data_IF_445214751294
#
_entry.id   IF_445214751294
#
_cell.length_a   1.000
_cell.length_b   1.000
_cell.length_c   1.000
_cell.angle_alpha   90.00
_cell.angle_beta   90.00
_cell.angle_gamma   90.00
#
_symmetry.space_group_name_H-M   'P 1'
#
loop_
_entity.id
_entity.type
_entity.pdbx_description
1 polymer ?
#
# COMPACT_ATOMS: atom_id res chain seq x y z
N UNK A 1 15.94 16.73 -14.21
CA UNK A 1 15.83 15.59 -13.82
C UNK A 1 14.58 15.00 -14.31
N UNK A 2 14.72 13.45 -15.16
CA UNK A 2 14.49 13.15 -16.31
C UNK A 2 12.98 12.40 -14.63
N UNK A 3 11.37 12.53 -15.33
CA UNK A 3 10.29 11.70 -14.94
C UNK A 3 10.84 10.64 -14.74
N UNK A 4 11.08 9.86 -15.91
CA UNK A 4 11.51 8.45 -15.64
C UNK A 4 12.28 7.87 -14.39
N UNK A 5 13.27 9.21 -14.15
CA UNK A 5 14.39 8.61 -13.10
C UNK A 5 13.53 8.94 -11.57
N UNK A 6 12.32 10.08 -11.48
CA UNK A 6 11.53 10.36 -10.25
C UNK A 6 10.68 9.07 -10.17
N UNK A 7 10.13 7.99 -11.04
CA UNK A 7 8.88 7.12 -11.01
C UNK A 7 10.25 6.09 -10.45
N UNK A 8 11.49 5.47 -11.26
CA UNK A 8 12.49 4.92 -10.60
C UNK A 8 12.51 4.74 -8.97
N UNK A 9 13.19 6.13 -8.70
CA UNK A 9 13.16 6.37 -7.62
C UNK A 9 12.01 6.00 -6.65
N UNK A 10 10.56 6.70 -6.63
CA UNK A 10 9.60 6.42 -6.26
C UNK A 10 9.09 5.11 -5.87
N UNK A 11 9.30 3.68 -7.01
CA UNK A 11 9.18 2.62 -7.23
C UNK A 11 10.15 1.44 -6.05
N UNK A 12 11.01 2.35 -6.06
CA UNK A 12 11.98 1.40 -5.15
C UNK A 12 11.76 1.97 -3.48
N UNK A 13 11.12 2.79 -3.32
CA UNK A 13 10.67 3.58 -1.66
C UNK A 13 9.43 2.69 -1.88
N UNK A 14 8.77 2.43 -2.82
CA UNK A 14 7.83 1.72 -2.73
C UNK A 14 8.03 0.00 -1.87
N UNK A 15 9.26 -0.71 -2.87
CA UNK A 15 9.49 -1.91 -2.55
C UNK A 15 9.94 -2.09 -1.24
N UNK A 16 10.85 -1.07 -0.63
CA UNK A 16 11.69 -0.96 0.56
C UNK A 16 10.46 -1.37 1.82
N UNK A 17 9.80 0.29 2.13
CA UNK A 17 8.74 0.12 2.50
C UNK A 17 7.88 -0.94 2.65
N UNK A 18 7.51 -1.75 1.73
CA UNK A 18 6.77 -2.78 1.61
C UNK A 18 7.34 -4.04 2.17
N UNK A 19 8.57 -4.23 2.08
CA UNK A 19 9.45 -5.31 2.15
C UNK A 19 9.72 -5.17 4.00
N UNK A 20 10.13 -3.83 4.58
CA UNK A 20 10.13 -3.28 6.17
C UNK A 20 8.61 -3.69 6.98
N UNK A 21 7.29 -3.39 5.57
CA UNK A 21 6.20 -3.40 6.45
C UNK A 21 6.09 -4.87 6.54
N UNK A 22 6.86 -6.09 5.81
CA UNK A 22 6.79 -7.38 5.54
C UNK A 22 7.26 -7.78 6.62
N UNK A 23 8.55 -7.79 7.09
CA UNK A 23 9.33 -7.61 8.19
C UNK A 23 8.64 -7.72 9.31
N UNK A 24 8.33 -6.59 9.83
CA UNK A 24 7.51 -5.80 10.86
C UNK A 24 6.31 -7.10 11.16
N UNK A 25 5.42 -7.42 10.01
CA UNK A 25 4.37 -8.23 10.25
C UNK A 25 5.11 -9.60 10.59
N UNK A 26 6.06 -10.01 10.02
CA UNK A 26 6.47 -11.60 10.56
C UNK A 26 6.70 -11.31 11.35
N UNK A 27 7.83 -10.54 11.94
CA UNK A 27 8.18 -10.39 14.06
C UNK A 27 6.96 -10.23 14.44
N UNK A 28 6.14 -9.60 14.28
CA UNK A 28 4.66 -9.57 15.36
C UNK A 28 3.78 -10.84 14.98
N UNK A 29 3.98 -10.95 14.07
CA UNK A 29 2.82 -12.48 13.63
C UNK A 29 3.99 -13.77 14.06
N UNK A 30 5.04 -13.91 14.49
CA UNK A 30 5.83 -15.23 15.04
C UNK A 30 5.52 -15.34 16.50
N UNK A 31 4.91 -14.09 17.16
CA UNK A 31 4.50 -14.15 18.59
C UNK A 31 3.29 -14.98 18.66
N UNK A 32 2.28 -14.62 17.70
CA UNK A 32 1.05 -15.07 17.73
C UNK A 32 0.50 -15.82 16.61
N UNK A 33 0.97 -16.96 15.54
CA UNK A 33 1.44 -17.83 15.14
C UNK A 33 2.22 -19.24 15.86
N UNK A 34 1.23 -19.44 16.92
CA UNK A 34 2.38 -20.33 17.46
C UNK A 34 1.33 -21.78 17.63
N UNK A 35 0.35 -21.40 17.09
CA UNK A 35 -0.87 -22.80 16.68
C UNK A 35 -0.71 -23.47 15.55
N UNK A 36 0.74 -23.63 15.47
CA UNK A 36 1.27 -24.91 14.32
C UNK A 36 0.32 -25.74 13.43
N UNK A 37 -0.91 -26.36 14.37
CA UNK A 37 -2.12 -27.07 13.93
C UNK A 37 -3.00 -26.09 12.98
N UNK A 38 -3.61 -24.10 13.34
CA UNK A 38 -3.88 -24.14 12.32
C UNK A 38 -2.82 -23.74 11.07
N UNK A 39 -1.76 -23.84 11.02
CA UNK A 39 -1.11 -23.22 9.65
C UNK A 39 -1.39 -24.26 8.84
N UNK A 40 -1.36 -25.64 9.60
CA UNK A 40 -1.28 -26.76 8.91
C UNK A 40 -2.72 -26.83 8.50
N UNK A 41 -3.84 -26.51 8.72
CA UNK A 41 -5.02 -26.50 8.49
C UNK A 41 -5.01 -25.49 7.35
N UNK A 42 -4.89 -24.52 7.78
CA UNK A 42 -4.81 -23.55 6.29
C UNK A 42 -4.14 -23.87 5.31
N UNK A 43 -2.89 -24.29 4.82
CA UNK A 43 -2.00 -24.89 3.71
C UNK A 43 -2.55 -25.94 3.50
N UNK A 44 -3.18 -27.25 4.22
CA UNK A 44 -4.20 -27.70 3.30
C UNK A 44 -5.52 -27.63 2.71
N UNK A 45 -5.80 -26.48 3.66
CA UNK A 45 -7.20 -25.60 2.64
C UNK A 45 -6.70 -25.20 1.11
N UNK A 46 -5.62 -24.53 1.14
CA UNK A 46 -5.02 -23.61 0.02
C UNK A 46 -4.54 -24.77 -0.83
N UNK A 47 -3.89 -25.59 -0.25
CA UNK A 47 -3.57 -26.62 -1.31
C UNK A 47 -5.15 -27.41 -2.23
N UNK A 48 -5.99 -27.60 -1.46
CA UNK A 48 -7.03 -27.89 -2.01
C UNK A 48 -7.51 -26.90 -2.68
N UNK A 49 -7.47 -26.08 -2.43
CA UNK A 49 -7.96 -24.56 -3.35
C UNK A 49 -7.02 -24.03 -4.39
N UNK A 50 -6.62 -24.84 -5.14
CA UNK A 50 -5.27 -24.27 -5.85
C UNK A 50 -5.38 -23.04 -6.87
N UNK A 51 -6.41 -22.47 -6.97
CA UNK A 51 -6.89 -21.20 -8.01
C UNK A 51 -6.72 -20.25 -6.88
N UNK A 52 -6.81 -20.17 -5.83
CA UNK A 52 -7.67 -19.49 -4.54
C UNK A 52 -5.59 -19.25 -4.28
N UNK A 53 -4.95 -19.87 -3.72
CA UNK A 53 -3.41 -20.22 -3.51
C UNK A 53 -2.58 -19.27 -4.70
N UNK A 54 -2.68 -19.64 -6.27
CA UNK A 54 -2.17 -18.48 -6.77
C UNK A 54 -2.80 -17.36 -6.67
N UNK A 55 -4.32 -17.04 -6.49
CA UNK A 55 -4.22 -15.62 -6.39
C UNK A 55 -3.81 -15.12 -5.41
N UNK A 56 -3.91 -15.66 -4.07
CA UNK A 56 -3.36 -15.09 -3.20
C UNK A 56 -1.79 -14.29 -3.35
N UNK A 57 -0.75 -15.33 -3.94
CA UNK A 57 0.57 -15.13 -3.90
C UNK A 57 0.52 -14.24 -5.17
N UNK A 58 -0.37 -14.42 -6.57
CA UNK A 58 0.15 -13.28 -7.23
C UNK A 58 -0.54 -12.18 -7.53
N UNK A 59 -1.69 -11.71 -6.96
CA UNK A 59 -2.87 -10.60 -7.22
C UNK A 59 -2.21 -9.50 -6.45
N UNK A 60 -1.66 -9.61 -5.24
CA UNK A 60 -1.33 -8.55 -4.50
C UNK A 60 -0.08 -7.77 -4.90
N UNK A 61 1.12 -8.22 -5.68
CA UNK A 61 2.10 -8.19 -6.47
C UNK A 61 2.16 -7.31 -7.78
N UNK A 62 0.97 -7.84 -8.95
CA UNK A 62 0.59 -7.79 -9.61
C UNK A 62 -0.07 -6.32 -9.91
N UNK A 63 -1.23 -6.18 -9.37
CA UNK A 63 -1.99 -4.86 -8.83
C UNK A 63 -1.15 -3.57 -9.17
N UNK A 64 -0.39 -3.36 -7.90
CA UNK A 64 0.24 -2.47 -7.90
C UNK A 64 1.32 -2.31 -8.42
N UNK A 65 1.81 -3.19 -9.65
CA UNK A 65 2.38 -3.01 -10.59
C UNK A 65 1.89 -2.34 -11.56
N UNK A 66 0.93 -2.88 -12.03
CA UNK A 66 -0.19 -2.41 -13.05
C UNK A 66 -0.54 -0.86 -13.07
N UNK A 67 -0.90 -0.56 -11.81
CA UNK A 67 -0.79 0.92 -11.71
C UNK A 67 0.26 1.69 -11.57
N UNK A 68 1.40 1.24 -10.82
CA UNK A 68 2.57 1.78 -11.04
C UNK A 68 2.85 1.84 -12.65
N UNK A 69 3.00 1.49 -13.36
CA UNK A 69 3.24 0.99 -14.88
C UNK A 69 2.31 2.59 -15.59
N UNK A 70 1.12 1.85 -15.14
CA UNK A 70 0.13 2.70 -15.48
C UNK A 70 0.07 4.55 -15.47
N UNK A 71 0.15 4.95 -14.14
CA UNK A 71 0.43 5.69 -13.25
C UNK A 71 1.52 6.76 -14.12
N UNK A 72 3.04 6.00 -14.25
CA UNK A 72 4.11 6.62 -14.53
C UNK A 72 3.93 6.80 -16.05
N UNK A 73 3.56 5.69 -17.00
CA UNK A 73 2.65 6.13 -18.41
C UNK A 73 2.07 7.48 -18.36
N UNK A 74 1.26 7.78 -17.96
CA UNK A 74 0.34 8.51 -17.82
C UNK A 74 1.33 10.22 -17.64
N UNK A 75 1.67 10.05 -16.25
CA UNK A 75 3.08 10.72 -15.99
C UNK A 75 3.50 11.32 -17.13
N UNK A 76 4.66 10.71 -17.71
CA UNK A 76 5.47 10.81 -18.99
C UNK A 76 4.66 11.25 -20.16
N UNK A 77 3.33 10.64 -20.48
CA UNK A 77 2.89 11.28 -21.70
C UNK A 77 2.15 12.55 -21.37
N UNK A 78 1.94 13.31 -20.25
CA UNK A 78 1.32 14.20 -20.01
C UNK A 78 1.96 15.78 -20.97
N UNK A 79 1.61 16.26 -21.85
CA UNK A 79 1.77 17.94 -22.89
C UNK A 79 1.15 18.38 -22.01
N UNK A 80 0.96 18.77 -21.18
CA UNK A 80 -0.04 19.65 -20.71
C UNK A 80 0.58 19.99 -19.61
N UNK A 81 1.04 21.03 -19.51
CA UNK A 81 2.14 21.61 -18.11
C UNK A 81 1.44 22.02 -17.00
N UNK A 82 0.08 22.14 -16.97
CA UNK A 82 -0.53 22.54 -16.02
C UNK A 82 -0.93 20.95 -15.23
N UNK A 83 -1.19 20.10 -15.89
CA UNK A 83 -1.76 18.77 -16.12
C UNK A 83 -0.36 18.04 -15.52
N UNK A 84 0.35 17.95 -15.86
CA UNK A 84 2.12 17.42 -15.88
C UNK A 84 2.43 18.00 -14.55
N UNK A 85 2.24 18.98 -13.59
CA UNK A 85 2.15 19.51 -12.74
C UNK A 85 1.22 19.04 -11.60
N UNK A 86 0.30 18.98 -11.56
CA UNK A 86 -0.77 18.30 -10.73
C UNK A 86 -0.24 17.07 -10.63
N UNK A 87 -0.16 16.21 -11.80
CA UNK A 87 0.03 14.70 -11.56
C UNK A 87 1.42 14.46 -10.52
N UNK A 88 2.63 15.65 -10.95
CA UNK A 88 3.94 16.28 -10.08
C UNK A 88 3.78 15.89 -8.69
N UNK A 89 2.89 17.13 -8.14
CA UNK A 89 2.47 17.42 -6.97
C UNK A 89 1.57 16.22 -6.09
N UNK A 90 0.87 15.29 -6.60
CA UNK A 90 0.03 14.40 -6.40
C UNK A 90 0.69 13.10 -6.67
N UNK A 91 2.06 12.90 -7.04
CA UNK A 91 2.50 11.28 -7.15
C UNK A 91 2.92 11.24 -6.09
N UNK A 92 3.14 11.17 -4.64
CA UNK A 92 3.20 11.20 -3.15
C UNK A 92 1.91 9.87 -3.15
N UNK A 93 0.81 11.47 -2.74
CA UNK A 93 -0.19 10.41 -2.76
C UNK A 93 -0.85 9.21 -3.08
N UNK A 94 -0.88 9.22 -5.15
CA UNK A 94 -0.58 8.25 -5.62
C UNK A 94 0.28 6.85 -5.42
N UNK A 95 1.43 7.24 -5.43
CA UNK A 95 2.38 6.23 -5.01
C UNK A 95 2.09 5.43 -3.78
N UNK A 96 1.86 6.09 -2.90
CA UNK A 96 1.29 5.72 -1.18
C UNK A 96 -0.15 4.74 -0.98
N UNK A 97 -0.99 5.37 -2.35
CA UNK A 97 -2.43 4.38 -2.77
C UNK A 97 -1.74 3.22 -3.72
N UNK A 98 -0.89 3.37 -4.52
CA UNK A 98 0.14 2.38 -5.03
C UNK A 98 0.12 0.74 -4.50
N UNK A 99 1.02 1.93 -3.17
CA UNK A 99 1.84 0.58 -2.06
C UNK A 99 1.11 0.14 -0.74
N UNK A 100 0.12 0.53 -1.15
CA UNK A 100 -1.10 -0.15 0.40
C UNK A 100 -2.18 -1.34 -0.46
N UNK A 101 -2.40 -1.03 -2.25
CA UNK A 101 -2.87 -1.99 -3.04
C UNK A 101 -2.78 -3.30 -2.52
N UNK A 102 -1.73 -4.35 -2.89
CA UNK A 102 -1.16 -5.05 -2.54
C UNK A 102 -2.22 -6.01 -0.91
N UNK A 103 -2.04 -4.98 0.00
CA UNK A 103 -2.27 -4.62 1.38
C UNK A 103 -3.87 -5.23 1.21
N UNK A 104 -4.23 -4.43 1.15
CA UNK A 104 -5.59 -4.28 0.57
C UNK A 104 -5.98 -5.37 0.34
N UNK A 105 -5.95 -5.96 -0.92
CA UNK A 105 -5.91 -7.07 -1.68
C UNK A 105 -6.24 -8.45 -0.78
N UNK A 106 -5.05 -8.13 -0.08
CA UNK A 106 -4.60 -9.20 0.87
C UNK A 106 -5.70 -9.61 2.21
N UNK A 107 -6.48 -8.27 2.74
CA UNK A 107 -7.26 -8.23 3.72
C UNK A 107 -8.56 -8.14 3.08
N UNK A 108 -8.92 -8.25 1.88
CA UNK A 108 -10.40 -8.49 1.18
C UNK A 108 -10.64 -9.57 1.60
N UNK A 109 -9.02 -10.39 0.92
CA UNK A 109 -9.64 -12.24 0.42
C UNK A 109 -9.28 -12.47 2.08
N UNK A 110 -8.52 -11.92 2.56
CA UNK A 110 -8.56 -13.16 4.51
C UNK A 110 -9.94 -12.56 4.73
N UNK A 111 -10.67 -11.55 4.81
CA UNK A 111 -11.99 -11.09 5.20
C UNK A 111 -12.46 -11.69 4.44
N UNK A 112 -12.56 -12.15 3.28
CA UNK A 112 -13.48 -13.20 2.42
C UNK A 112 -13.60 -14.32 3.31
N UNK A 113 -12.46 -14.97 3.35
CA UNK A 113 -12.28 -16.61 4.02
C UNK A 113 -12.56 -16.21 5.50
N UNK A 114 -12.43 -15.18 6.28
CA UNK A 114 -12.84 -14.99 7.34
C UNK A 114 -14.58 -15.29 7.54
N UNK A 115 -15.42 -15.27 6.79
CA UNK A 115 -16.85 -15.34 6.78
C UNK A 115 -17.16 -16.61 6.16
N UNK A 116 -16.12 -17.36 5.19
CA UNK A 116 -16.41 -18.56 4.39
C UNK A 116 -15.92 -19.47 5.70
N UNK A 117 -15.26 -19.58 7.05
CA UNK A 117 -14.81 -19.97 8.01
C UNK A 117 -16.27 -19.60 8.85
N UNK A 118 -16.76 -18.63 9.43
CA UNK A 118 -17.67 -18.80 9.94
C UNK A 118 -19.11 -19.38 9.41
N UNK A 119 -19.24 -19.83 8.49
CA UNK A 119 -20.34 -20.22 8.04
C UNK A 119 -20.37 -21.51 8.15
N UNK A 120 -18.93 -22.37 8.14
CA UNK A 120 -18.78 -23.61 8.24
C UNK A 120 -18.03 -24.36 9.77
N UNK A 121 -18.90 -23.38 10.64
CA UNK A 121 -18.61 -23.32 11.94
C UNK A 121 -17.36 -23.51 12.85
N UNK A 122 -16.17 -23.41 12.15
CA UNK A 122 -14.89 -23.26 12.77
C UNK A 122 -14.56 -21.99 13.34
N UNK A 123 -14.86 -22.30 14.73
CA UNK A 123 -15.08 -21.28 15.91
C UNK A 123 -13.02 -20.68 15.89
N UNK A 124 -12.22 -21.46 15.66
CA UNK A 124 -10.96 -21.26 15.81
C UNK A 124 -10.13 -20.51 14.99
N UNK A 125 -10.39 -21.40 13.08
CA UNK A 125 -10.08 -20.94 11.84
C UNK A 125 -10.60 -19.55 11.74
N UNK A 126 -11.64 -19.30 12.60
CA UNK A 126 -12.60 -17.62 12.38
C UNK A 126 -11.94 -16.78 13.31
N UNK A 127 -11.07 -17.35 14.46
CA UNK A 127 -10.70 -16.39 15.28
C UNK A 127 -9.49 -16.19 14.76
N UNK A 128 -8.47 -16.49 14.54
CA UNK A 128 -7.37 -16.70 13.75
C UNK A 128 -7.38 -15.37 12.67
N UNK A 129 -8.32 -15.37 11.70
CA UNK A 129 -8.64 -15.15 10.19
C UNK A 129 -8.84 -13.67 11.23
N UNK A 130 -9.65 -13.50 11.73
CA UNK A 130 -10.53 -11.99 12.30
C UNK A 130 -8.88 -11.51 13.14
N UNK A 131 -7.94 -12.15 13.89
CA UNK A 131 -6.94 -11.54 14.02
C UNK A 131 -5.43 -10.87 13.01
N UNK A 132 -5.86 -11.73 12.12
CA UNK A 132 -5.04 -11.21 11.00
C UNK A 132 -5.80 -10.28 10.18
N UNK A 133 -6.76 -9.94 10.39
CA UNK A 133 -7.56 -8.96 9.93
C UNK A 133 -6.82 -7.46 10.79
N UNK A 134 -7.23 -7.82 11.53
CA UNK A 134 -6.20 -5.86 12.14
C UNK A 134 -5.29 -5.72 12.21
N UNK A 135 -4.30 -7.51 11.81
CA UNK A 135 -2.75 -6.71 10.83
C UNK A 135 -2.69 -6.13 10.07
N UNK A 136 -3.40 -6.73 9.05
CA UNK A 136 -3.71 -6.34 7.49
C UNK A 136 -4.13 -4.80 7.78
N UNK A 137 -5.00 -3.92 8.35
CA UNK A 137 -5.59 -2.71 8.74
C UNK A 137 -4.19 -2.27 9.14
N UNK A 138 -3.72 -2.68 10.40
CA UNK A 138 -2.37 -2.01 10.75
C UNK A 138 -1.47 -1.73 9.94
N UNK A 139 -1.01 -2.64 9.03
CA UNK A 139 0.08 -2.56 7.69
C UNK A 139 -0.28 -1.89 6.87
N UNK A 140 -1.67 -1.58 6.29
CA UNK A 140 -2.02 -0.70 5.22
C UNK A 140 -1.76 0.72 5.93
N UNK A 141 -2.42 1.04 7.17
CA UNK A 141 -1.75 2.43 7.75
C UNK A 141 0.04 2.75 7.86
N UNK A 142 0.44 1.63 8.23
CA UNK A 142 2.16 1.58 8.33
C UNK A 142 2.38 1.94 7.29
N UNK A 143 2.51 1.43 6.20
CA UNK A 143 2.76 1.44 4.69
C UNK A 143 1.94 2.57 4.19
N UNK A 144 0.85 3.03 4.11
CA UNK A 144 0.62 4.25 3.65
C UNK A 144 1.16 5.96 4.20
N UNK A 145 1.05 5.63 5.62
CA UNK A 145 1.88 6.42 5.85
C UNK A 145 3.38 6.75 5.82
N UNK A 146 4.18 5.71 6.00
CA UNK A 146 5.43 5.67 5.28
C UNK A 146 5.88 5.39 4.08
N UNK A 147 5.55 5.66 3.15
CA UNK A 147 5.27 5.88 1.59
C UNK A 147 4.62 7.25 1.25
N UNK A 148 3.71 7.94 2.13
CA UNK A 148 3.60 9.24 2.22
C UNK A 148 4.23 10.11 2.62
N UNK A 149 4.98 10.00 3.55
CA UNK A 149 5.78 10.82 4.56
C UNK A 149 6.90 11.05 3.73
N UNK A 150 7.78 9.89 3.38
CA UNK A 150 8.76 9.83 2.66
C UNK A 150 9.07 10.54 1.01
N UNK A 151 8.27 9.96 0.67
CA UNK A 151 7.67 10.00 -1.22
C UNK A 151 6.96 12.14 -1.03
N UNK A 152 6.50 12.43 0.41
CA UNK A 152 6.14 13.93 -0.04
C UNK A 152 7.11 14.99 0.75
N UNK A 153 8.24 14.22 1.40
CA UNK A 153 9.47 15.28 1.76
C UNK A 153 10.39 15.07 0.72
N UNK A 154 10.45 13.92 -0.78
CA UNK A 154 11.65 14.09 -1.40
C UNK A 154 10.98 14.99 -2.58
N UNK A 155 9.87 15.11 -2.49
CA UNK A 155 8.70 15.73 -3.53
C UNK A 155 9.19 16.92 -3.32
N UNK A 156 8.88 17.12 -2.30
CA UNK A 156 8.90 18.71 -2.03
C UNK A 156 10.13 19.47 -1.47
N UNK A 157 11.23 18.77 -1.41
CA UNK A 157 12.52 18.83 -1.45
C UNK A 157 13.57 19.02 -2.91
N UNK A 158 13.02 18.15 -3.76
CA UNK A 158 13.73 17.57 -4.50
C UNK A 158 12.96 17.97 -6.34
N UNK A 159 11.55 17.40 -6.11
CA UNK A 159 10.87 17.30 -7.58
C UNK A 159 10.43 18.60 -7.91
N UNK A 160 9.72 19.18 -6.93
CA UNK A 160 8.79 19.88 -7.55
C UNK A 160 9.43 21.59 -7.48
N UNK A 161 10.70 21.89 -6.77
CA UNK A 161 11.27 23.01 -6.99
C UNK A 161 12.17 22.77 -8.61
N UNK A 162 12.38 21.90 -9.04
CA UNK A 162 12.81 21.60 -10.02
C UNK A 162 11.89 21.99 -11.22
N UNK A 163 10.60 21.62 -11.49
CA UNK A 163 9.52 21.48 -12.21
C UNK A 163 8.59 22.71 -11.88
N UNK A 164 8.74 23.53 -10.99
CA UNK A 164 7.81 24.47 -10.61
C UNK A 164 8.45 25.33 -9.91
N UNK A 165 9.82 25.67 -10.70
CA UNK A 165 10.92 26.92 -9.89
C UNK A 165 9.75 28.23 -9.21
N UNK A 166 8.58 28.19 -9.99
CA UNK A 166 7.65 29.59 -9.18
C UNK A 166 7.34 29.42 -7.61
N UNK A 167 6.86 28.21 -7.24
CA UNK A 167 6.76 27.76 -5.90
C UNK A 167 5.16 27.64 -5.94
N UNK A 168 4.16 28.04 -6.66
CA UNK A 168 2.89 28.48 -6.37
C UNK A 168 2.38 27.03 -6.82
N UNK A 169 2.51 26.42 -6.18
CA UNK A 169 1.72 24.43 -5.54
C UNK A 169 0.31 24.73 -5.24
N UNK A 170 0.33 25.62 -4.61
CA UNK A 170 -1.30 26.45 -4.05
C UNK A 170 -2.34 26.57 -5.16
N UNK A 171 -1.85 27.26 -6.20
CA UNK A 171 -2.90 27.55 -7.43
C UNK A 171 -3.12 26.47 -8.34
N UNK A 172 -2.47 25.28 -8.14
CA UNK A 172 -3.15 24.45 -9.07
C UNK A 172 -4.00 23.86 -8.26
N UNK A 173 -5.00 23.56 -8.86
CA UNK A 173 -6.29 23.62 -8.19
C UNK A 173 -5.84 21.69 -8.48
N UNK A 174 -6.85 21.23 -7.38
CA UNK A 174 -6.74 19.43 -7.21
C UNK A 174 -5.50 18.85 -7.00
N UNK A 175 -5.06 19.54 -6.15
CA UNK A 175 -3.70 19.07 -5.70
C UNK A 175 -4.28 18.65 -4.38
N UNK A 176 -3.92 16.96 -3.50
CA UNK A 176 -3.94 16.82 -2.62
C UNK A 176 -2.75 17.14 -1.34
N UNK A 177 -3.37 17.96 -0.61
CA UNK A 177 -2.50 18.68 0.25
C UNK A 177 -3.41 17.96 1.57
N UNK A 178 -2.91 16.98 2.23
CA UNK A 178 -3.51 16.95 3.44
C UNK A 178 -3.05 17.70 4.56
N UNK A 179 -4.57 18.23 5.51
CA UNK A 179 -4.43 19.19 6.38
C UNK A 179 -3.66 18.62 7.61
N UNK A 180 -3.09 19.68 8.38
CA UNK A 180 -2.21 19.34 9.53
C UNK A 180 -3.08 18.75 10.19
N UNK A 181 -4.08 19.04 10.44
CA UNK A 181 -5.52 17.69 11.31
C UNK A 181 -5.43 16.70 10.46
N UNK A 182 -5.52 16.56 9.54
CA UNK A 182 -6.01 15.36 8.85
C UNK A 182 -4.36 14.12 9.69
N UNK A 183 -3.00 14.49 9.26
CA UNK A 183 -2.11 14.01 9.75
C UNK A 183 -2.24 13.76 10.90
N UNK A 184 -2.58 14.46 12.27
CA UNK A 184 -2.53 14.31 13.46
C UNK A 184 -3.33 13.80 13.84
N UNK A 185 -4.66 13.30 12.99
CA UNK A 185 -5.88 11.98 13.00
C UNK A 185 -5.06 10.63 12.58
N UNK A 186 -4.41 10.79 11.20
CA UNK A 186 -3.66 9.56 11.37
C UNK A 186 -2.60 9.13 12.02
N UNK A 187 -1.54 9.77 12.89
CA UNK A 187 -0.58 9.97 13.33
C UNK A 187 -1.19 9.22 14.83
N UNK A 188 -2.38 9.99 15.52
CA UNK A 188 -3.22 9.46 16.93
C UNK A 188 -3.66 8.11 16.76
N UNK A 189 -4.19 7.52 15.31
CA UNK A 189 -4.74 6.14 15.12
C UNK A 189 -3.58 5.07 15.16
N UNK A 190 -2.45 5.31 14.83
CA UNK A 190 -1.32 5.26 14.49
C UNK A 190 -0.35 4.82 15.89
N UNK A 191 -0.83 5.50 16.72
CA UNK A 191 -0.14 5.52 18.50
C UNK A 191 -1.27 4.60 19.47
#
# INVERSE_FOLDING_TARGET
MKIKIISLIYGLILIIINILAVFLTSTLLCNVLTDTNLLHIMEKFLEEHTFLNITLQILPFTVPLLFCVTYTTKLNKSNDIQQRKKLLANTPFVYSIIGISGWLIGFLINFGLTFYFKLKFNSHIFNFLLEQSFYYVFMIIFTFMGNFFILESINRKYVLPHFIPDGHISEIKGVFSPSITFIYILLYITL
#
